data_IF_518286028088
#
_entry.id   IF_518286028088
#
_cell.length_a   1.000
_cell.length_b   1.000
_cell.length_c   1.000
_cell.angle_alpha   90.00
_cell.angle_beta   90.00
_cell.angle_gamma   90.00
#
_symmetry.space_group_name_H-M   'P 1'
#
loop_
_entity.id
_entity.type
_entity.pdbx_description
1 polymer ?
#
# COMPACT_ATOMS: atom_id res chain seq x y z
N UNK A 1 12.47 13.24 -21.05
CA UNK A 1 11.37 11.91 -20.19
C UNK A 1 12.19 11.15 -19.64
N UNK A 2 12.38 11.54 -18.74
CA UNK A 2 13.10 11.12 -17.50
C UNK A 2 12.85 9.62 -16.97
N UNK A 3 14.07 8.89 -17.24
CA UNK A 3 13.93 7.37 -16.76
C UNK A 3 13.62 7.04 -15.02
N UNK A 4 12.98 6.25 -14.87
CA UNK A 4 12.78 6.17 -13.48
C UNK A 4 13.73 5.07 -13.29
N UNK A 5 15.06 5.14 -12.15
CA UNK A 5 15.34 3.88 -12.00
C UNK A 5 15.07 2.92 -11.07
N UNK A 6 15.61 1.72 -11.30
CA UNK A 6 14.94 0.31 -10.94
C UNK A 6 15.02 0.20 -9.73
N UNK A 7 16.23 1.39 -8.78
CA UNK A 7 16.27 1.44 -7.22
C UNK A 7 15.25 2.05 -6.32
N UNK A 8 14.65 2.97 -7.52
CA UNK A 8 13.68 3.73 -6.77
C UNK A 8 12.26 3.32 -6.77
N UNK A 9 11.87 2.08 -7.95
CA UNK A 9 10.67 1.22 -8.20
C UNK A 9 10.77 0.03 -6.88
N UNK A 10 11.64 -0.21 -6.86
CA UNK A 10 12.14 -1.53 -5.88
C UNK A 10 11.80 -1.69 -4.59
N UNK A 11 11.96 0.11 -4.28
CA UNK A 11 12.45 0.94 -2.68
C UNK A 11 10.56 1.37 -2.92
N UNK A 12 9.91 1.11 -3.68
CA UNK A 12 8.86 1.91 -3.96
C UNK A 12 7.83 1.07 -3.51
N UNK A 13 7.89 -0.30 -3.91
CA UNK A 13 6.84 -1.49 -3.76
C UNK A 13 6.50 -2.29 -2.89
N UNK A 14 7.75 -2.25 -1.86
CA UNK A 14 7.86 -2.93 -0.68
C UNK A 14 8.40 -4.31 -0.87
N UNK A 15 9.19 -4.61 -2.05
CA UNK A 15 9.32 -6.25 -2.49
C UNK A 15 10.88 -6.78 -1.39
N UNK A 16 11.88 -5.90 -0.92
CA UNK A 16 12.59 -5.78 -0.20
C UNK A 16 12.06 -6.87 1.30
N UNK A 17 11.08 -7.08 1.50
CA UNK A 17 10.38 -7.89 2.56
C UNK A 17 10.56 -9.06 3.14
N UNK A 18 10.74 -9.73 1.40
CA UNK A 18 10.76 -11.29 1.26
C UNK A 18 12.30 -11.72 1.25
N UNK A 19 13.42 -12.28 2.10
CA UNK A 19 14.46 -12.80 2.08
C UNK A 19 15.47 -12.07 2.07
N UNK A 20 16.17 -10.82 2.64
CA UNK A 20 17.43 -10.79 2.37
C UNK A 20 18.42 -10.62 2.91
N UNK A 21 19.30 -12.02 2.46
CA UNK A 21 20.46 -11.80 2.90
C UNK A 21 21.43 -12.85 2.02
N UNK A 22 20.90 -12.93 0.49
CA UNK A 22 21.91 -13.65 -0.90
C UNK A 22 22.15 -12.80 -1.54
N UNK A 23 21.93 -11.39 -1.97
CA UNK A 23 22.31 -10.72 -3.15
C UNK A 23 23.15 -9.31 -2.86
N UNK A 24 23.88 -9.87 -1.71
CA UNK A 24 25.02 -8.42 -1.34
C UNK A 24 26.14 -9.28 -2.30
N UNK A 25 26.51 -10.44 -2.80
CA UNK A 25 27.89 -10.15 -4.09
C UNK A 25 27.77 -10.75 -5.26
N UNK A 26 26.37 -10.29 -6.42
CA UNK A 26 26.54 -10.32 -7.24
C UNK A 26 26.38 -9.14 -7.98
N UNK A 27 26.86 -8.00 -7.10
CA UNK A 27 26.79 -6.82 -7.63
C UNK A 27 27.61 -6.46 -8.63
N UNK A 28 29.02 -7.09 -8.40
CA UNK A 28 29.96 -6.11 -8.97
C UNK A 28 30.45 -7.11 -10.31
N UNK A 29 29.42 -8.34 -11.20
CA UNK A 29 29.87 -8.93 -12.11
C UNK A 29 28.37 -9.17 -13.15
N UNK A 30 27.70 -7.98 -12.95
CA UNK A 30 26.69 -8.39 -14.12
C UNK A 30 27.07 -7.60 -15.39
N UNK A 31 26.76 -8.55 -16.51
CA UNK A 31 26.79 -8.02 -18.10
C UNK A 31 26.22 -6.62 -18.41
N UNK A 32 26.83 -5.81 -18.83
CA UNK A 32 26.03 -4.61 -19.84
C UNK A 32 24.48 -4.92 -20.04
N UNK A 33 23.80 -4.51 -19.46
CA UNK A 33 22.52 -4.38 -18.95
C UNK A 33 21.68 -3.78 -20.50
N UNK A 34 21.88 -4.25 -21.36
CA UNK A 34 21.24 -4.82 -22.98
C UNK A 34 20.72 -5.73 -23.05
N UNK A 35 19.09 -6.20 -22.65
CA UNK A 35 18.44 -7.38 -22.90
C UNK A 35 18.16 -8.67 -22.02
N UNK A 36 17.48 -8.09 -20.63
CA UNK A 36 16.68 -8.57 -20.34
C UNK A 36 15.49 -7.93 -20.09
N UNK A 37 14.50 -8.14 -21.29
CA UNK A 37 12.98 -7.26 -21.37
C UNK A 37 11.81 -8.33 -20.41
N UNK A 38 12.46 -8.38 -19.56
CA UNK A 38 11.53 -8.72 -18.52
C UNK A 38 9.82 -7.96 -18.60
N UNK A 39 9.38 -8.80 -19.79
CA UNK A 39 7.54 -8.21 -19.53
C UNK A 39 6.97 -7.75 -18.38
N UNK A 40 7.30 -6.33 -17.83
CA UNK A 40 6.13 -6.02 -16.72
C UNK A 40 5.28 -6.48 -16.34
N UNK A 41 4.02 -6.48 -17.52
CA UNK A 41 2.56 -6.97 -16.89
C UNK A 41 3.01 -8.60 -16.66
N UNK A 42 3.80 -9.65 -17.66
CA UNK A 42 3.51 -10.90 -17.38
C UNK A 42 4.31 -11.65 -15.77
N UNK A 43 4.88 -10.44 -15.34
CA UNK A 43 5.61 -10.38 -13.79
C UNK A 43 4.45 -10.33 -12.86
N UNK A 44 4.34 -8.69 -13.32
CA UNK A 44 3.57 -7.88 -12.09
C UNK A 44 2.63 -8.30 -11.80
N UNK A 45 1.27 -8.62 -13.21
CA UNK A 45 0.00 -8.98 -12.84
C UNK A 45 -0.05 -10.32 -11.85
N UNK A 46 0.31 -11.51 -12.20
CA UNK A 46 0.71 -12.69 -11.80
C UNK A 46 1.14 -12.78 -9.96
N UNK A 47 1.63 -11.75 -9.12
CA UNK A 47 1.47 -11.48 -8.08
C UNK A 47 0.52 -10.27 -7.38
N UNK A 48 -0.34 -9.24 -8.68
CA UNK A 48 -1.46 -8.92 -8.09
C UNK A 48 -2.41 -10.26 -7.60
N UNK A 49 -2.65 -11.08 -8.53
CA UNK A 49 -3.49 -12.18 -8.34
C UNK A 49 -3.08 -12.85 -7.48
N UNK A 50 -2.04 -13.24 -7.14
CA UNK A 50 -1.61 -14.06 -5.66
C UNK A 50 -1.58 -13.23 -4.56
N UNK A 51 -1.93 -11.63 -4.13
CA UNK A 51 -1.94 -10.79 -3.19
C UNK A 51 -3.00 -10.75 -2.94
N UNK A 52 -4.69 -10.96 -3.72
CA UNK A 52 -5.76 -10.18 -3.79
C UNK A 52 -6.08 -11.25 -2.30
N UNK A 53 -6.70 -12.68 -2.95
CA UNK A 53 -6.85 -13.24 -1.01
C UNK A 53 -6.27 -13.16 -0.23
N UNK A 54 -4.89 -12.47 0.18
CA UNK A 54 -3.87 -12.70 0.94
C UNK A 54 -4.14 -11.08 1.56
N UNK A 55 -4.08 -9.83 1.40
CA UNK A 55 -5.13 -8.94 1.42
C UNK A 55 -6.25 -8.45 1.63
N UNK A 56 -7.19 -9.80 1.37
CA UNK A 56 -8.66 -9.64 1.52
C UNK A 56 -8.97 -9.85 3.02
N UNK A 57 -8.19 -10.71 3.60
CA UNK A 57 -8.30 -11.14 5.01
C UNK A 57 -7.68 -10.05 5.60
N UNK A 58 -7.72 -9.79 7.05
CA UNK A 58 -6.93 -8.95 7.78
C UNK A 58 -5.67 -9.90 8.34
N UNK A 59 -4.93 -9.56 7.78
CA UNK A 59 -3.23 -10.38 8.53
C UNK A 59 -2.96 -9.56 9.80
N UNK A 60 -1.97 -10.82 10.04
CA UNK A 60 -0.87 -10.06 11.12
C UNK A 60 0.01 -9.34 11.19
N UNK A 61 0.30 -8.63 9.54
CA UNK A 61 1.21 -7.51 8.97
C UNK A 61 0.94 -6.24 9.19
N UNK A 62 2.14 -5.68 9.59
CA UNK A 62 2.00 -4.23 9.61
C UNK A 62 1.25 -3.60 8.85
N UNK A 63 0.18 -2.54 8.96
CA UNK A 63 -0.71 -2.06 7.68
C UNK A 63 0.38 -1.00 6.61
N UNK A 64 1.02 -0.58 7.23
CA UNK A 64 2.29 0.25 6.29
C UNK A 64 2.53 -0.55 4.82
N UNK A 65 3.17 -2.02 5.94
CA UNK A 65 3.79 -2.94 4.27
C UNK A 65 2.28 -3.33 3.74
N UNK A 66 0.90 -3.61 3.76
CA UNK A 66 0.10 -3.68 3.45
C UNK A 66 -0.38 -2.86 2.40
N UNK A 67 0.09 -1.53 2.43
CA UNK A 67 0.07 -0.28 1.99
C UNK A 67 0.37 -0.14 0.38
N UNK A 68 1.65 -0.77 0.64
CA UNK A 68 2.63 -0.76 -0.65
C UNK A 68 1.72 -1.84 -1.46
N UNK A 69 0.77 -3.01 -1.18
CA UNK A 69 0.26 -4.08 -2.35
C UNK A 69 -0.85 -3.04 -2.87
N UNK A 70 -1.57 -2.67 -1.66
CA UNK A 70 -2.77 -2.10 -2.31
C UNK A 70 -2.81 -1.23 -3.19
N UNK A 71 -1.67 -0.01 -3.67
CA UNK A 71 -1.11 0.77 -4.33
C UNK A 71 -0.93 -0.03 -5.47
N UNK A 72 -0.07 -1.19 -5.46
CA UNK A 72 -0.27 -2.27 -6.35
C UNK A 72 -1.21 -2.65 -7.36
N UNK A 73 -2.23 -3.27 -6.37
CA UNK A 73 -3.27 -3.79 -6.72
C UNK A 73 -4.71 -2.89 -7.60
N UNK A 74 -4.00 -1.05 -7.23
CA UNK A 74 -4.85 -0.19 -7.15
C UNK A 74 -4.09 0.00 -9.12
N UNK A 75 -2.55 -0.03 -9.16
CA UNK A 75 -2.38 0.31 -10.37
C UNK A 75 -2.23 -1.08 -11.37
N UNK A 76 -2.67 -2.39 -10.75
CA UNK A 76 -3.33 -3.10 -11.64
C UNK A 76 -4.64 -3.15 -12.33
N UNK A 77 -5.68 -2.98 -11.59
CA UNK A 77 -6.43 -2.23 -11.94
C UNK A 77 -6.55 -1.17 -12.90
N UNK A 78 -6.22 -0.13 -13.18
CA UNK A 78 -5.67 0.78 -13.81
C UNK A 78 -5.65 0.53 -15.49
N UNK A 79 -4.64 -1.20 -15.42
CA UNK A 79 -4.15 -1.54 -16.18
C UNK A 79 -5.19 -2.66 -16.79
N UNK A 80 -5.83 -3.27 -16.10
CA UNK A 80 -6.78 -4.22 -16.37
C UNK A 80 -8.18 -4.10 -16.64
N UNK A 81 -8.50 -3.12 -15.67
CA UNK A 81 -9.83 -3.09 -15.36
C UNK A 81 -10.65 -3.85 -14.78
N UNK A 82 -9.53 -5.21 -13.85
CA UNK A 82 -10.06 -6.07 -12.91
C UNK A 82 -11.14 -5.66 -11.85
N UNK A 83 -12.17 -6.10 -11.54
CA UNK A 83 -12.73 -5.16 -10.61
C UNK A 83 -12.26 -5.99 -9.08
N UNK A 84 -12.05 -6.92 -8.91
CA UNK A 84 -11.28 -8.26 -8.08
C UNK A 84 -10.32 -7.27 -7.60
N UNK A 85 -9.21 -6.77 -8.40
CA UNK A 85 -8.34 -5.71 -7.96
C UNK A 85 -9.03 -4.73 -7.06
N UNK A 86 -9.64 -3.93 -7.43
CA UNK A 86 -10.19 -2.65 -6.77
C UNK A 86 -11.23 -3.26 -5.54
N UNK A 87 -11.72 -4.08 -5.56
CA UNK A 87 -12.92 -4.44 -4.50
C UNK A 87 -12.14 -4.80 -3.17
N UNK A 88 -10.88 -5.56 -3.51
CA UNK A 88 -9.80 -5.64 -2.51
C UNK A 88 -9.03 -4.30 -1.31
N UNK A 89 -8.58 -3.30 -2.87
CA UNK A 89 -8.28 -2.41 -2.35
C UNK A 89 -9.28 -1.46 -1.33
N UNK A 90 -11.00 -1.47 -1.88
CA UNK A 90 -11.48 -1.07 -1.24
C UNK A 90 -12.04 -1.24 -0.09
N UNK A 91 -12.38 -2.49 0.63
CA UNK A 91 -12.47 -3.53 1.67
C UNK A 91 -11.14 -3.41 2.47
N UNK A 92 -9.82 -3.27 2.05
CA UNK A 92 -8.91 -3.18 2.85
C UNK A 92 -8.97 -1.66 3.57
N UNK A 93 -9.27 -0.61 2.63
CA UNK A 93 -9.26 0.88 2.70
C UNK A 93 -10.47 1.03 3.39
N UNK A 94 -11.33 0.80 3.39
CA UNK A 94 -12.77 1.11 4.59
C UNK A 94 -12.51 0.33 5.86
N UNK A 95 -12.01 -0.48 5.69
CA UNK A 95 -11.42 -1.38 7.48
C UNK A 95 -10.09 -0.67 7.81
N UNK A 96 -9.53 0.64 7.05
CA UNK A 96 -8.25 1.59 7.50
C UNK A 96 -9.53 2.39 8.28
N UNK A 97 -9.86 3.12 7.48
CA UNK A 97 -10.93 3.95 7.92
C UNK A 97 -11.88 4.06 9.28
N UNK A 98 -12.21 2.37 9.31
CA UNK A 98 -13.33 1.94 10.70
C UNK A 98 -11.98 1.81 12.18
N UNK A 99 -10.70 1.83 11.55
CA UNK A 99 -9.78 1.64 12.32
C UNK A 99 -9.72 3.30 13.11
N UNK A 100 -9.27 4.28 12.07
CA UNK A 100 -9.20 5.10 12.33
C UNK A 100 -9.83 6.01 13.11
N UNK A 101 -11.26 5.94 13.15
CA UNK A 101 -12.53 6.44 13.34
C UNK A 101 -12.26 6.46 15.24
N UNK A 102 -11.64 5.14 15.72
CA UNK A 102 -11.52 4.76 17.10
C UNK A 102 -9.69 5.17 17.24
N UNK A 103 -9.07 5.54 16.74
CA UNK A 103 -7.80 6.14 17.12
C UNK A 103 -7.65 8.07 17.62
N UNK A 104 -6.86 7.94 18.47
CA UNK A 104 -6.88 8.94 19.55
C UNK A 104 -4.90 8.92 19.05
N UNK A 105 -4.55 10.62 19.03
CA UNK A 105 -5.36 11.16 18.50
C UNK A 105 -6.36 11.06 16.95
N UNK A 106 -7.38 12.07 16.82
CA UNK A 106 -8.01 11.99 15.35
C UNK A 106 -7.21 12.16 14.31
N UNK A 107 -7.65 10.98 13.64
CA UNK A 107 -7.08 10.88 12.00
C UNK A 107 -5.81 10.29 11.87
N UNK A 108 -5.05 10.04 13.17
CA UNK A 108 -4.11 9.25 12.80
C UNK A 108 -4.48 7.78 12.36
N UNK A 109 -3.45 6.96 11.86
CA UNK A 109 -4.16 5.90 11.16
C UNK A 109 -3.54 4.57 12.13
N UNK A 110 -4.45 3.29 12.29
CA UNK A 110 -3.67 2.21 13.07
C UNK A 110 -3.00 1.49 12.27
N UNK A 111 -1.77 1.14 12.66
CA UNK A 111 -0.58 0.78 11.96
C UNK A 111 -0.75 -0.82 12.03
N UNK A 112 -1.49 -1.68 12.64
CA UNK A 112 -1.62 -3.00 13.19
C UNK A 112 -0.72 -3.30 14.00
N UNK A 113 0.41 -2.24 14.85
CA UNK A 113 1.07 -2.45 16.06
C UNK A 113 1.33 -0.96 16.42
N UNK A 114 1.69 -0.88 18.22
CA UNK A 114 1.90 0.31 18.83
C UNK A 114 0.29 0.37 19.42
N UNK A 115 -0.20 2.12 19.22
CA UNK A 115 -1.24 2.26 20.09
C UNK A 115 -2.54 1.37 19.06
N UNK A 116 -3.38 0.90 19.65
CA UNK A 116 -4.90 0.02 19.15
C UNK A 116 -5.56 1.09 18.95
N UNK A 117 -6.59 1.08 18.34
CA UNK A 117 -7.75 1.60 18.07
C UNK A 117 -8.55 1.48 19.31
N UNK A 118 -8.96 2.73 20.27
CA UNK A 118 -9.64 2.75 21.75
C UNK A 118 -8.49 3.43 22.53
N UNK A 119 -7.24 2.87 21.84
CA UNK A 119 -6.06 2.65 23.26
C UNK A 119 -6.26 4.31 23.62
N UNK A 120 -5.78 4.96 24.88
CA UNK A 120 -5.04 6.31 25.29
C UNK A 120 -3.86 6.83 25.25
N UNK A 121 -2.83 5.29 25.12
CA UNK A 121 -1.56 5.41 25.58
C UNK A 121 -0.94 4.47 24.35
N UNK A 122 0.42 4.59 23.82
CA UNK A 122 0.74 3.90 22.75
C UNK A 122 1.61 4.65 22.09
N UNK A 123 1.98 4.18 21.04
CA UNK A 123 2.87 5.11 19.80
C UNK A 123 1.93 5.10 18.57
N UNK A 124 1.68 6.28 18.06
CA UNK A 124 1.65 6.01 16.26
C UNK A 124 2.98 6.92 15.70
N UNK A 125 3.25 6.26 14.42
CA UNK A 125 4.09 6.61 13.73
C UNK A 125 3.13 7.46 12.39
N UNK A 126 4.28 8.94 12.21
CA UNK A 126 4.05 9.76 11.38
C UNK A 126 3.92 8.83 9.79
N UNK A 127 5.20 8.14 9.68
CA UNK A 127 5.93 7.84 8.63
C UNK A 127 4.88 6.65 8.21
N UNK A 128 4.49 5.69 9.04
CA UNK A 128 4.08 4.58 8.66
C UNK A 128 2.21 4.66 8.69
N UNK A 129 1.88 5.49 9.48
CA UNK A 129 0.35 6.58 8.76
C UNK A 129 0.30 6.82 7.88
N UNK A 130 1.12 7.61 6.97
CA UNK A 130 1.30 8.22 5.94
C UNK A 130 1.35 7.34 4.68
N UNK A 131 2.14 6.27 4.94
CA UNK A 131 1.93 5.62 3.99
C UNK A 131 0.43 4.36 3.50
N UNK A 132 -0.17 4.31 5.25
CA UNK A 132 -1.76 4.27 4.73
C UNK A 132 -2.35 5.16 3.99
N UNK A 133 -2.53 6.06 4.50
CA UNK A 133 -3.18 7.22 4.17
C UNK A 133 -2.92 7.20 2.49
N UNK A 134 -1.43 7.31 1.87
CA UNK A 134 -1.67 7.10 0.67
C UNK A 134 -2.34 6.17 -0.05
N UNK A 135 -2.30 5.06 0.39
CA UNK A 135 -3.11 3.62 -0.20
C UNK A 135 -4.92 4.20 -0.25
N UNK A 136 -5.40 4.93 1.11
CA UNK A 136 -6.71 5.10 1.19
C UNK A 136 -6.96 5.97 -0.24
N UNK A 137 -5.90 7.06 0.25
CA UNK A 137 -6.29 7.98 -1.01
C UNK A 137 -6.30 7.51 -2.46
N UNK A 138 -5.29 6.26 -2.68
CA UNK A 138 -5.62 6.07 -3.96
C UNK A 138 -6.68 5.18 -4.80
N UNK A 139 -6.86 4.88 -3.20
CA UNK A 139 -8.22 3.94 -3.39
C UNK A 139 -9.79 4.31 -3.60
N UNK A 140 -9.79 5.86 -2.66
CA UNK A 140 -11.13 6.98 -2.68
C UNK A 140 -11.18 7.41 -4.05
N UNK A 141 -10.11 8.11 -5.01
CA UNK A 141 -9.92 8.66 -6.02
C UNK A 141 -10.64 7.00 -7.60
N UNK A 142 -10.28 5.93 -6.73
CA UNK A 142 -10.81 4.98 -8.12
C UNK A 142 -12.29 4.32 -7.53
N UNK A 143 -12.47 4.98 -6.55
CA UNK A 143 -13.75 4.11 -5.93
C UNK A 143 -14.80 4.76 -6.91
N UNK A 144 -16.24 4.22 -7.28
CA UNK A 144 -17.38 4.83 -7.87
C UNK A 144 -18.28 5.01 -7.08
N UNK A 145 -18.59 4.58 -6.06
CA UNK A 145 -19.31 4.85 -4.69
C UNK A 145 -19.58 6.31 -4.21
N UNK A 146 -20.48 7.11 -4.52
CA UNK A 146 -20.37 8.44 -4.11
C UNK A 146 -19.43 8.69 -2.28
N UNK A 147 -20.41 8.06 -1.59
CA UNK A 147 -20.14 8.41 -0.28
C UNK A 147 -18.84 7.33 0.01
N UNK A 148 -18.65 6.44 -0.38
CA UNK A 148 -17.49 5.40 -0.05
C UNK A 148 -16.30 6.61 -0.30
N UNK A 149 -16.01 6.86 -1.61
CA UNK A 149 -15.11 7.87 -1.90
C UNK A 149 -14.95 9.38 -1.13
N UNK A 150 -16.17 9.70 -0.42
CA UNK A 150 -16.43 11.12 0.37
C UNK A 150 -15.73 10.12 1.86
N UNK A 151 -15.92 9.61 2.21
CA UNK A 151 -15.59 8.51 3.37
C UNK A 151 -14.21 8.02 3.25
N UNK A 152 -13.35 7.91 2.30
CA UNK A 152 -12.05 7.52 2.44
C UNK A 152 -11.36 8.47 2.05
N UNK A 153 -11.80 9.86 1.29
CA UNK A 153 -10.87 10.96 1.07
C UNK A 153 -11.15 11.94 2.72
N UNK A 154 -11.94 11.72 3.37
CA UNK A 154 -12.32 12.28 4.31
C UNK A 154 -11.47 11.67 5.52
N UNK A 155 -11.30 10.55 5.58
CA UNK A 155 -10.12 10.23 6.43
C UNK A 155 -8.83 10.62 5.87
N UNK A 156 -8.15 10.35 4.64
CA UNK A 156 -7.06 10.82 4.55
C UNK A 156 -6.94 12.24 4.70
N UNK A 157 -8.04 13.15 4.62
CA UNK A 157 -7.68 14.93 5.27
C UNK A 157 -7.99 14.83 6.55
N UNK A 158 -8.62 14.05 7.36
CA UNK A 158 -8.18 13.56 8.93
C UNK A 158 -7.06 13.81 8.91
N UNK A 159 -6.51 12.69 8.56
CA UNK A 159 -5.04 12.79 9.23
C UNK A 159 -4.15 13.54 8.53
N UNK A 160 -4.61 14.16 7.55
CA UNK A 160 -3.60 15.45 6.81
C UNK A 160 -3.39 16.83 7.98
N UNK A 161 -4.70 16.76 8.14
CA UNK A 161 -4.85 18.19 9.33
C UNK A 161 -4.34 17.63 10.68
N UNK A 162 -4.12 16.40 11.18
CA UNK A 162 -3.54 16.06 12.15
C UNK A 162 -1.84 16.29 12.13
N UNK A 163 -1.28 16.36 11.10
CA UNK A 163 -0.17 16.52 10.82
C UNK A 163 0.32 17.32 9.63
N UNK A 164 -0.52 18.03 9.42
CA UNK A 164 -0.38 19.51 8.69
C UNK A 164 -0.46 20.82 10.06
#
# INVERSE_FOLDING_TARGET
>A
MTLFDRRTFLAATGLAAAGGWRLGRAADAAPDATDCDVDFRSTFLPLCDALCPVLDKEGKNQFYKDSYAIRGLAAAYDLTGKREYLDVCRRWSVRMADYQDRMDPPGAYFMNYGRRPGAKKGHWYIGDSSSIALAVQAVGVRTPDAAEKARLTGSVRSYAKLVI
#
